data_IF_668196550106
#
_entry.id   IF_668196550106
#
_cell.length_a   1.000
_cell.length_b   1.000
_cell.length_c   1.000
_cell.angle_alpha   90.00
_cell.angle_beta   90.00
_cell.angle_gamma   90.00
#
_symmetry.space_group_name_H-M   'P 1'
#
loop_
_entity.id
_entity.type
_entity.pdbx_description
1 polymer ?
#
# COMPACT_ATOMS: atom_id res chain seq x y z
N UNK A 1 40.22 3.76 9.41
CA UNK A 1 39.20 3.15 9.57
C UNK A 1 38.39 3.61 8.49
N UNK A 2 38.23 2.72 7.81
CA UNK A 2 37.11 2.47 6.77
C UNK A 2 35.57 2.04 7.90
N UNK A 3 35.01 3.20 7.45
CA UNK A 3 33.62 3.21 8.34
C UNK A 3 32.88 1.41 7.87
N UNK A 4 32.33 0.79 8.73
CA UNK A 4 31.99 -0.74 8.57
C UNK A 4 30.82 -0.56 7.18
N UNK A 5 30.25 0.44 6.80
CA UNK A 5 29.05 0.65 5.84
C UNK A 5 29.82 0.98 4.62
N UNK A 6 30.93 0.44 3.55
CA UNK A 6 31.47 0.52 3.01
C UNK A 6 30.79 -1.31 1.99
N UNK A 7 30.29 -2.01 2.55
CA UNK A 7 30.05 -3.62 2.48
C UNK A 7 28.76 -3.22 2.13
N UNK A 8 27.97 -2.21 2.14
CA UNK A 8 26.63 -1.95 2.02
C UNK A 8 27.20 -1.78 0.47
N UNK A 9 27.55 -1.43 -0.31
CA UNK A 9 27.74 -1.69 -1.77
C UNK A 9 28.19 -2.56 -2.48
N UNK A 10 28.69 -3.73 -1.67
CA UNK A 10 29.39 -4.90 -1.87
C UNK A 10 28.46 -6.14 -2.91
N UNK A 11 29.11 -6.59 -3.91
CA UNK A 11 28.66 -7.30 -5.01
C UNK A 11 28.06 -8.50 -4.43
N UNK A 12 29.25 -9.18 -3.01
CA UNK A 12 28.37 -10.35 -2.25
C UNK A 12 27.57 -10.25 -1.25
N UNK A 13 26.70 -10.64 -1.80
CA UNK A 13 25.06 -11.10 -0.79
C UNK A 13 25.20 -11.26 0.60
N UNK A 14 26.41 -11.94 1.32
CA UNK A 14 26.94 -12.13 2.35
C UNK A 14 27.18 -10.87 3.33
N UNK A 15 28.44 -10.46 2.38
CA UNK A 15 29.08 -9.05 2.72
C UNK A 15 27.96 -8.25 3.18
N UNK A 16 26.90 -7.51 2.06
CA UNK A 16 26.29 -6.76 2.09
C UNK A 16 24.89 -7.20 3.06
N UNK A 17 24.55 -8.15 3.07
CA UNK A 17 23.68 -8.63 4.62
C UNK A 17 24.35 -8.12 5.97
N UNK A 18 25.28 -8.72 6.02
CA UNK A 18 26.39 -8.25 7.38
C UNK A 18 26.08 -6.61 7.29
N UNK A 19 26.76 -6.21 6.55
CA UNK A 19 26.80 -4.55 6.42
C UNK A 19 25.45 -3.72 6.58
N UNK A 20 24.01 -4.74 6.56
CA UNK A 20 22.44 -4.09 6.41
C UNK A 20 22.63 -4.20 7.83
N UNK A 21 23.24 -5.20 8.49
CA UNK A 21 22.53 -5.84 10.16
C UNK A 21 23.14 -5.08 10.97
N UNK A 22 24.91 -4.63 10.37
CA UNK A 22 25.67 -3.77 11.23
C UNK A 22 25.09 -2.41 10.79
N UNK A 23 24.18 -1.88 10.01
CA UNK A 23 23.69 -0.78 10.04
C UNK A 23 22.34 -0.31 10.64
N UNK A 24 21.58 -1.68 10.10
CA UNK A 24 20.47 -1.89 11.44
C UNK A 24 21.10 -1.34 12.87
N UNK A 25 21.81 -2.39 13.52
CA UNK A 25 22.20 -2.14 14.49
C UNK A 25 22.59 -0.70 15.21
N UNK A 26 23.27 -0.35 14.30
CA UNK A 26 23.63 1.61 14.20
C UNK A 26 22.61 2.38 14.74
N UNK A 27 21.24 2.05 14.08
CA UNK A 27 20.13 2.78 14.46
C UNK A 27 19.71 4.09 13.52
N UNK A 28 19.77 5.17 14.02
CA UNK A 28 19.55 6.31 13.16
C UNK A 28 20.79 6.49 12.20
N UNK A 29 21.95 6.38 13.03
CA UNK A 29 23.08 6.79 11.82
C UNK A 29 22.86 5.51 10.81
N UNK A 30 22.76 4.60 11.12
CA UNK A 30 23.00 3.61 10.02
C UNK A 30 21.75 3.55 9.14
N UNK A 31 20.71 4.63 9.34
CA UNK A 31 19.23 4.40 8.30
C UNK A 31 20.23 5.63 7.42
N UNK A 32 20.82 6.69 7.89
CA UNK A 32 21.47 7.55 7.39
C UNK A 32 22.55 7.75 6.69
N UNK A 33 23.58 6.18 6.97
CA UNK A 33 24.13 5.74 5.47
C UNK A 33 23.74 4.38 4.93
N UNK A 34 22.41 4.13 4.72
CA UNK A 34 21.65 3.29 3.90
C UNK A 34 21.02 4.35 3.14
N UNK A 35 20.81 5.72 3.80
CA UNK A 35 19.79 6.31 2.25
C UNK A 35 20.15 7.03 1.80
N UNK A 36 21.97 7.07 1.73
CA UNK A 36 22.89 8.19 1.37
C UNK A 36 23.61 7.30 0.24
N UNK A 37 23.33 5.95 0.31
CA UNK A 37 23.66 4.81 -0.86
C UNK A 37 22.82 4.45 -1.44
N UNK A 38 21.43 4.44 -1.73
CA UNK A 38 19.81 4.31 -2.19
C UNK A 38 20.24 4.54 -3.87
N UNK A 39 20.49 5.44 -4.06
CA UNK A 39 21.25 5.91 -5.12
C UNK A 39 22.07 4.75 -6.20
N UNK A 40 22.78 4.54 -5.43
CA UNK A 40 24.30 3.73 -5.90
C UNK A 40 23.82 2.12 -6.48
N UNK A 41 22.62 1.71 -5.96
CA UNK A 41 22.21 -0.19 -5.70
C UNK A 41 21.18 -0.49 -6.11
N UNK A 42 20.07 -0.95 -6.94
CA UNK A 42 19.40 -1.58 -7.95
C UNK A 42 19.04 -2.69 -7.32
N UNK A 43 17.79 -2.95 -7.60
CA UNK A 43 17.44 -4.72 -7.45
C UNK A 43 17.14 -5.21 -6.07
N UNK A 44 17.22 -6.42 -6.10
CA UNK A 44 17.05 -6.84 -4.60
C UNK A 44 17.79 -5.99 -3.39
N UNK A 45 18.93 -5.51 -3.65
CA UNK A 45 19.70 -4.72 -2.36
C UNK A 45 18.84 -3.74 -2.39
N UNK A 46 18.66 -2.92 -3.05
CA UNK A 46 17.93 -1.50 -2.73
C UNK A 46 16.54 -1.75 -1.87
N UNK A 47 15.96 -3.08 -2.65
CA UNK A 47 14.68 -3.57 -1.79
C UNK A 47 15.07 -3.40 -0.37
N UNK A 48 16.33 -4.10 -0.18
CA UNK A 48 16.41 -4.97 1.22
C UNK A 48 16.86 -3.49 2.14
N UNK A 49 17.53 -2.38 1.69
CA UNK A 49 18.09 -1.33 2.06
C UNK A 49 16.44 -0.60 2.08
N UNK A 50 15.48 -0.29 1.06
CA UNK A 50 14.30 0.37 1.48
C UNK A 50 13.38 -0.02 2.78
N UNK A 51 13.24 -1.32 2.77
CA UNK A 51 12.41 -2.12 3.76
C UNK A 51 13.36 -1.78 4.94
N UNK A 52 14.81 -1.87 5.32
CA UNK A 52 15.36 -1.62 6.53
C UNK A 52 15.03 -0.26 7.02
N UNK A 53 14.97 1.02 5.82
CA UNK A 53 14.73 2.04 6.07
C UNK A 53 13.13 2.40 6.94
N UNK A 54 12.30 1.71 6.37
CA UNK A 54 11.36 1.34 6.75
C UNK A 54 11.27 1.05 8.33
N UNK A 55 11.83 0.21 8.90
CA UNK A 55 12.31 -0.65 10.50
C UNK A 55 12.49 0.15 11.22
N UNK A 56 13.55 1.48 10.68
CA UNK A 56 14.90 2.25 11.43
C UNK A 56 14.00 3.70 11.86
N UNK A 57 14.27 4.27 12.69
CA UNK A 57 14.41 5.70 12.76
C UNK A 57 15.04 6.65 12.32
N UNK A 58 14.94 7.36 11.97
CA UNK A 58 16.08 8.47 11.10
C UNK A 58 15.64 9.64 10.95
N UNK A 59 16.64 10.86 10.62
CA UNK A 59 16.28 11.85 10.01
C UNK A 59 15.00 12.43 8.95
N UNK A 60 14.72 13.27 8.85
CA UNK A 60 14.22 13.74 7.52
C UNK A 60 14.34 13.60 6.31
N UNK A 61 15.78 13.33 5.98
CA UNK A 61 16.43 13.40 4.58
C UNK A 61 16.23 11.97 4.69
N UNK A 62 16.26 10.31 5.05
CA UNK A 62 15.53 9.07 4.90
C UNK A 62 14.35 9.25 4.09
N UNK A 63 13.57 10.04 4.77
CA UNK A 63 11.87 10.05 4.23
C UNK A 63 12.13 11.01 3.20
N UNK A 64 12.99 11.77 2.63
CA UNK A 64 12.88 12.94 1.58
C UNK A 64 13.77 11.94 0.43
N UNK A 65 14.55 10.76 0.53
CA UNK A 65 15.53 9.91 -0.11
C UNK A 65 14.35 8.75 -0.62
N UNK A 66 13.65 8.40 0.43
CA UNK A 66 12.21 7.63 -0.01
C UNK A 66 11.75 7.98 -1.43
N UNK A 67 10.78 8.79 -0.62
CA UNK A 67 9.96 10.05 -1.61
C UNK A 67 10.50 10.26 -3.08
N UNK A 68 12.03 10.32 -3.24
CA UNK A 68 12.58 11.04 -4.52
C UNK A 68 12.81 9.71 -5.43
N UNK A 69 12.94 8.68 -4.47
CA UNK A 69 12.66 7.19 -5.38
C UNK A 69 11.20 6.89 -6.02
N UNK A 70 9.76 7.43 -5.23
CA UNK A 70 8.82 7.50 -5.96
C UNK A 70 8.35 8.76 -6.94
N UNK A 71 9.53 9.41 -7.51
CA UNK A 71 9.18 10.34 -8.44
C UNK A 71 9.31 9.88 -9.28
N UNK A 72 8.68 10.33 -10.76
CA UNK A 72 8.27 10.26 -12.05
C UNK A 72 9.72 9.74 -12.55
N UNK A 73 10.88 10.62 -12.26
CA UNK A 73 12.06 10.41 -13.19
C UNK A 73 13.21 9.24 -12.46
N UNK A 74 12.71 8.83 -11.46
CA UNK A 74 13.75 7.74 -9.94
C UNK A 74 14.72 6.92 -10.82
N UNK A 75 13.91 5.81 -12.11
CA UNK A 75 14.07 4.79 -12.55
C UNK A 75 14.38 3.48 -11.79
N UNK A 76 13.62 3.77 -10.55
CA UNK A 76 12.99 2.96 -9.76
C UNK A 76 12.14 1.89 -10.30
N UNK A 77 12.96 0.59 -10.39
CA UNK A 77 11.29 -1.08 -10.05
C UNK A 77 10.48 -0.69 -9.54
N UNK A 78 9.44 -1.33 -10.27
CA UNK A 78 7.89 -1.69 -9.57
C UNK A 78 8.15 -1.84 -7.59
N UNK A 79 9.30 -3.28 -7.86
CA UNK A 79 9.11 -3.93 -6.33
C UNK A 79 9.78 -2.83 -5.56
N UNK A 80 10.83 -1.88 -6.04
CA UNK A 80 11.08 -0.78 -5.43
C UNK A 80 10.48 0.40 -5.17
N UNK A 81 9.56 0.53 -5.59
CA UNK A 81 8.98 1.57 -5.15
C UNK A 81 7.82 1.26 -4.35
N UNK A 82 7.22 0.10 -4.85
CA UNK A 82 6.50 -0.60 -3.45
C UNK A 82 6.81 -0.92 -2.56
N UNK A 83 7.91 -0.91 -2.16
CA UNK A 83 8.83 -1.27 -0.82
C UNK A 83 9.18 0.16 -0.21
N UNK A 84 8.95 1.02 -1.00
CA UNK A 84 9.30 2.60 -0.46
C UNK A 84 8.65 3.34 -0.04
N UNK A 85 6.66 2.93 -1.15
CA UNK A 85 5.27 3.10 -0.43
C UNK A 85 5.42 2.63 1.13
N UNK A 86 5.60 1.13 1.30
CA UNK A 86 5.31 0.96 2.53
C UNK A 86 6.55 1.32 3.82
N UNK A 87 8.29 1.17 3.59
CA UNK A 87 8.75 2.12 4.57
C UNK A 87 8.57 3.74 4.57
N UNK A 88 7.98 4.16 4.13
CA UNK A 88 7.34 5.50 4.37
C UNK A 88 6.07 5.65 5.17
N UNK A 89 5.39 4.44 4.98
CA UNK A 89 4.09 4.75 5.54
C UNK A 89 4.65 3.53 7.13
N UNK A 90 5.39 2.71 7.14
CA UNK A 90 6.13 2.43 8.24
C UNK A 90 5.95 3.73 9.05
N UNK A 91 7.10 4.35 8.82
CA UNK A 91 8.30 5.78 9.42
C UNK A 91 7.13 6.94 9.81
N UNK A 92 5.65 7.17 8.91
CA UNK A 92 4.98 7.70 9.94
C UNK A 92 4.90 9.47 10.24
N UNK A 93 6.63 9.86 9.45
CA UNK A 93 6.43 11.12 10.27
C UNK A 93 5.91 12.28 9.82
N UNK A 94 4.52 12.38 9.56
CA UNK A 94 3.52 13.33 8.92
C UNK A 94 3.50 13.53 7.70
N UNK A 95 4.50 13.08 6.73
CA UNK A 95 5.09 13.47 5.22
C UNK A 95 4.68 12.26 4.29
N UNK A 96 4.48 11.00 4.89
CA UNK A 96 3.95 9.77 3.87
C UNK A 96 2.91 10.42 3.40
N UNK A 97 1.99 10.50 4.01
CA UNK A 97 0.36 10.99 3.41
C UNK A 97 0.48 11.52 2.44
N UNK A 98 0.89 12.76 1.79
CA UNK A 98 1.09 13.54 0.42
C UNK A 98 1.80 12.73 -0.82
N UNK A 99 2.90 11.93 -0.55
CA UNK A 99 3.82 11.33 -1.24
C UNK A 99 3.20 9.70 -1.56
N UNK A 100 2.34 9.26 -1.12
CA UNK A 100 1.43 8.12 -0.85
C UNK A 100 0.35 8.21 -1.91
N UNK A 101 -0.51 9.52 -1.04
CA UNK A 101 -1.73 10.21 -2.76
C UNK A 101 -0.92 10.49 -4.20
N UNK A 102 0.10 10.63 -4.18
CA UNK A 102 0.75 11.00 -5.52
C UNK A 102 0.84 9.16 -6.05
N UNK A 103 1.39 8.22 -5.15
CA UNK A 103 2.11 7.04 -5.94
C UNK A 103 0.77 5.99 -5.99
N UNK A 104 -1.01 6.16 -5.88
CA UNK A 104 -1.75 5.80 -5.97
C UNK A 104 -1.97 5.52 -7.70
N UNK A 105 -1.60 6.73 -8.34
CA UNK A 105 -1.92 6.30 -10.08
C UNK A 105 0.03 5.05 -10.35
N UNK A 106 0.80 5.33 -9.62
CA UNK A 106 1.87 4.47 -10.14
C UNK A 106 2.10 3.07 -9.32
N UNK A 107 1.81 2.69 -8.39
CA UNK A 107 1.78 1.56 -7.38
C UNK A 107 0.58 1.67 -6.22
N UNK A 108 -0.78 1.27 -7.45
CA UNK A 108 -1.98 1.61 -6.34
C UNK A 108 -2.33 0.65 -5.08
N UNK A 109 -1.86 -0.51 -5.33
CA UNK A 109 -2.14 -1.83 -4.37
C UNK A 109 -1.37 -1.08 -3.15
N UNK A 110 -0.37 -1.26 -2.82
CA UNK A 110 0.41 -0.68 -1.68
C UNK A 110 0.09 0.42 -1.00
N UNK A 111 -0.32 1.93 -2.07
CA UNK A 111 -0.43 3.10 -1.38
C UNK A 111 -2.07 3.09 -1.41
N UNK A 112 -2.85 2.41 -2.08
CA UNK A 112 -4.10 2.35 -1.09
C UNK A 112 -3.93 1.68 0.09
N UNK A 113 -3.67 0.35 0.28
CA UNK A 113 -3.16 -0.34 1.62
C UNK A 113 -2.74 0.88 2.69
N UNK A 114 -1.11 1.85 2.02
CA UNK A 114 -1.26 3.20 3.17
C UNK A 114 -1.65 3.66 3.71
N UNK A 115 -2.56 4.20 2.44
CA UNK A 115 -3.66 5.67 2.61
C UNK A 115 -4.69 5.02 3.58
N UNK A 116 -4.94 3.76 3.69
CA UNK A 116 -6.11 3.13 4.29
C UNK A 116 -5.71 3.25 6.27
N UNK A 117 -4.68 3.37 6.65
CA UNK A 117 -4.09 3.37 7.82
C UNK A 117 -4.09 5.02 8.28
N UNK A 118 -4.11 5.90 7.10
CA UNK A 118 -4.08 7.09 7.90
C UNK A 118 -5.25 7.60 8.28
N UNK A 119 -6.03 7.20 7.95
CA UNK A 119 -7.83 7.55 8.02
C UNK A 119 -8.04 8.42 7.85
N UNK A 120 -7.65 9.33 7.33
CA UNK A 120 -8.00 11.12 7.17
C UNK A 120 -9.65 11.40 5.98
N UNK A 121 -10.18 12.01 6.26
CA UNK A 121 -11.17 11.97 4.96
C UNK A 121 -10.70 12.60 3.17
N UNK A 122 -9.46 13.13 3.52
CA UNK A 122 -9.12 12.92 2.37
C UNK A 122 -8.50 11.78 1.97
N UNK A 123 -7.67 11.04 2.76
CA UNK A 123 -7.44 9.77 2.28
C UNK A 123 -9.06 9.11 1.70
N UNK A 124 -9.78 9.30 2.21
CA UNK A 124 -10.89 8.40 1.65
C UNK A 124 -11.44 8.96 0.19
N UNK A 125 -11.69 10.25 0.46
CA UNK A 125 -11.80 10.82 -0.98
C UNK A 125 -10.73 10.46 -2.22
N UNK A 126 -9.38 9.83 -1.88
CA UNK A 126 -8.44 9.70 -2.80
C UNK A 126 -8.70 8.01 -3.35
N UNK A 127 -8.77 7.17 -2.16
CA UNK A 127 -9.21 6.37 -2.74
C UNK A 127 -10.39 6.03 -3.40
N UNK A 128 -11.57 6.81 -2.89
CA UNK A 128 -13.06 6.53 -3.70
C UNK A 128 -12.72 7.33 -5.09
N UNK A 129 -11.49 8.23 -5.66
CA UNK A 129 -11.67 8.86 -6.78
C UNK A 129 -10.92 8.02 -7.61
N UNK A 130 -9.82 7.39 -7.23
CA UNK A 130 -9.37 6.24 -7.63
C UNK A 130 -9.96 4.94 -8.57
N UNK A 131 -11.05 4.77 -7.60
CA UNK A 131 -11.70 3.66 -7.67
C UNK A 131 -12.88 3.98 -8.62
N UNK A 132 -13.21 4.68 -8.38
CA UNK A 132 -14.42 5.50 -9.61
C UNK A 132 -13.89 5.38 -10.86
N UNK A 133 -12.49 5.92 -11.21
CA UNK A 133 -11.64 5.79 -12.43
C UNK A 133 -11.66 4.33 -12.61
N UNK A 134 -10.96 3.75 -11.71
CA UNK A 134 -11.04 2.16 -12.37
C UNK A 134 -12.35 1.28 -13.09
N UNK A 135 -13.20 1.96 -12.43
CA UNK A 135 -14.55 0.95 -12.50
C UNK A 135 -15.32 2.20 -14.23
N UNK A 136 -14.49 2.84 -14.32
CA UNK A 136 -15.51 3.88 -15.26
C UNK A 136 -14.48 3.61 -16.57
N UNK A 137 -13.04 3.31 -16.23
CA UNK A 137 -12.50 2.90 -17.51
C UNK A 137 -12.37 1.58 -17.71
N UNK A 138 -12.92 0.42 -17.21
CA UNK A 138 -13.18 -0.78 -17.39
C UNK A 138 -14.74 -1.04 -17.76
N UNK A 139 -15.72 -0.34 -17.59
CA UNK A 139 -17.29 -0.22 -18.16
C UNK A 139 -17.05 0.25 -19.83
N UNK A 140 -15.71 1.13 -20.06
CA UNK A 140 -15.52 0.96 -21.35
C UNK A 140 -14.97 0.10 -22.33
N UNK A 141 -14.01 -0.80 -21.38
CA UNK A 141 -13.29 -1.50 -22.14
C UNK A 141 -14.15 -2.97 -22.05
N UNK A 142 -14.25 -3.88 -23.17
CA UNK A 142 -14.76 -5.14 -23.37
C UNK A 142 -13.46 -6.83 -23.09
N UNK A 143 -12.29 -5.70 -22.80
CA UNK A 143 -11.07 -6.68 -22.47
C UNK A 143 -10.66 -6.58 -21.15
N UNK A 144 -11.24 -7.33 -20.28
CA UNK A 144 -10.98 -6.98 -18.67
C UNK A 144 -9.52 -7.68 -18.87
N UNK A 145 -8.31 -7.29 -18.50
CA UNK A 145 -7.51 -8.44 -17.54
C UNK A 145 -7.64 -8.93 -16.56
N UNK A 146 -6.92 -10.04 -15.93
CA UNK A 146 -6.98 -10.31 -14.80
C UNK A 146 -6.53 -9.38 -13.47
N UNK A 147 -7.13 -9.71 -12.53
CA UNK A 147 -6.43 -8.86 -11.31
C UNK A 147 -6.86 -7.55 -11.25
N UNK A 148 -7.88 -7.02 -11.58
CA UNK A 148 -8.24 -5.55 -11.92
C UNK A 148 -9.38 -5.07 -11.02
N UNK A 149 -10.01 -6.39 -10.35
CA UNK A 149 -11.44 -6.26 -9.97
C UNK A 149 -10.82 -6.77 -8.28
N UNK A 150 -10.11 -7.45 -8.14
CA UNK A 150 -9.48 -7.83 -6.94
C UNK A 150 -9.07 -6.11 -6.60
N UNK A 151 -8.48 -5.42 -7.10
CA UNK A 151 -8.09 -4.09 -6.66
C UNK A 151 -9.27 -3.17 -6.15
N UNK A 152 -10.62 -3.00 -6.91
CA UNK A 152 -12.01 -2.63 -6.47
C UNK A 152 -12.35 -3.51 -5.60
N UNK A 153 -12.28 -4.43 -5.06
CA UNK A 153 -12.80 -5.45 -3.95
C UNK A 153 -11.71 -5.19 -2.43
N UNK A 154 -10.14 -4.88 -3.07
CA UNK A 154 -9.11 -4.37 -2.14
C UNK A 154 -9.63 -2.81 -1.31
N UNK A 155 -9.83 -2.04 -2.56
CA UNK A 155 -10.32 -0.77 -2.34
C UNK A 155 -11.13 -0.46 -1.66
N UNK A 156 -12.44 -1.39 -1.62
CA UNK A 156 -13.80 -1.55 -0.96
C UNK A 156 -13.63 -1.34 0.30
N UNK A 157 -12.79 -2.85 0.72
CA UNK A 157 -12.34 -3.19 1.95
C UNK A 157 -11.35 -2.19 3.02
N UNK A 158 -10.72 -1.41 1.77
CA UNK A 158 -10.36 -0.20 2.59
C UNK A 158 -11.19 0.79 2.97
N UNK A 159 -11.76 1.68 2.09
CA UNK A 159 -13.07 2.51 2.59
C UNK A 159 -13.60 2.08 3.64
N UNK A 160 -14.20 0.85 3.60
CA UNK A 160 -14.58 0.17 4.79
C UNK A 160 -14.05 0.39 6.14
N UNK A 161 -12.86 0.02 6.24
CA UNK A 161 -12.08 0.28 7.40
C UNK A 161 -12.12 2.13 7.83
N UNK A 162 -11.98 3.06 6.63
CA UNK A 162 -11.79 4.51 6.48
C UNK A 162 -13.12 5.37 7.27
N UNK A 163 -14.21 4.77 6.87
CA UNK A 163 -15.59 5.32 6.78
C UNK A 163 -16.92 4.41 7.74
N UNK A 164 -17.73 5.30 7.93
CA UNK A 164 -19.17 4.96 8.56
C UNK A 164 -19.81 3.79 7.72
N UNK A 165 -20.46 2.73 8.17
CA UNK A 165 -21.47 1.86 7.42
C UNK A 165 -22.16 2.83 6.43
N UNK A 166 -22.45 3.29 7.32
CA UNK A 166 -23.67 4.15 5.70
C UNK A 166 -22.97 5.12 5.04
N UNK A 167 -21.69 5.55 5.17
CA UNK A 167 -21.35 5.97 3.83
C UNK A 167 -21.06 5.17 3.14
N UNK A 168 -20.40 4.45 3.26
CA UNK A 168 -19.75 3.40 2.46
C UNK A 168 -21.25 2.93 1.36
N UNK A 169 -22.05 2.84 1.92
CA UNK A 169 -23.49 2.39 1.22
C UNK A 169 -23.55 3.60 0.40
N UNK A 170 -24.03 4.84 0.84
CA UNK A 170 -24.04 5.56 -0.24
C UNK A 170 -23.57 6.54 -1.72
N UNK A 171 -21.62 6.16 -1.05
CA UNK A 171 -20.98 6.44 -1.92
C UNK A 171 -20.08 5.36 -2.80
N UNK A 172 -19.75 3.98 -2.22
CA UNK A 172 -19.85 3.38 -2.70
C UNK A 172 -20.41 2.18 -3.81
N UNK A 173 -21.75 1.86 -3.45
CA UNK A 173 -22.90 1.36 -3.06
C UNK A 173 -23.59 1.61 -5.26
N UNK A 174 -23.27 3.19 -5.55
CA UNK A 174 -23.68 3.53 -6.78
C UNK A 174 -22.44 3.56 -7.59
N UNK A 175 -21.35 3.52 -7.03
CA UNK A 175 -20.24 3.32 -8.15
C UNK A 175 -20.12 1.61 -8.73
N UNK A 176 -20.29 0.59 -7.97
CA UNK A 176 -20.90 -0.76 -8.25
C UNK A 176 -22.44 -1.06 -8.88
N UNK A 177 -23.13 -0.27 -8.80
CA UNK A 177 -24.55 -0.84 -9.28
C UNK A 177 -24.57 -1.54 -10.24
N UNK A 178 -25.47 -2.69 -10.22
CA UNK A 178 -26.39 -3.66 -11.61
C UNK A 178 -25.35 -4.41 -12.12
N UNK A 179 -24.74 -3.90 -12.96
CA UNK A 179 -24.03 -4.55 -14.56
C UNK A 179 -22.41 -4.57 -13.77
N UNK A 180 -22.21 -4.76 -12.78
CA UNK A 180 -20.66 -4.72 -12.87
C UNK A 180 -20.53 -5.94 -11.82
N UNK A 181 -21.21 -6.35 -10.96
CA UNK A 181 -21.14 -7.38 -9.87
C UNK A 181 -21.49 -8.73 -10.57
N UNK A 182 -22.20 -8.95 -11.68
CA UNK A 182 -22.10 -9.93 -12.47
C UNK A 182 -21.38 -10.14 -12.98
N UNK A 183 -20.04 -9.24 -13.06
CA UNK A 183 -18.76 -9.77 -13.85
C UNK A 183 -17.55 -9.71 -13.12
N UNK A 184 -17.62 -10.04 -11.63
CA UNK A 184 -16.84 -10.89 -10.72
C UNK A 184 -16.41 -12.23 -10.76
N UNK A 185 -15.50 -12.50 -11.21
CA UNK A 185 -15.09 -13.57 -10.50
C UNK A 185 -15.77 -14.78 -9.24
N UNK A 186 -15.78 -15.67 -9.56
CA UNK A 186 -16.78 -16.83 -8.89
C UNK A 186 -15.76 -16.32 -7.49
N UNK A 187 -14.00 -16.26 -7.53
CA UNK A 187 -13.19 -15.77 -6.64
C UNK A 187 -13.34 -14.58 -5.59
N UNK A 188 -13.95 -13.65 -6.95
CA UNK A 188 -14.11 -12.01 -5.94
C UNK A 188 -15.20 -11.77 -5.51
N UNK A 189 -16.39 -12.92 -5.88
CA UNK A 189 -17.38 -13.28 -5.35
C UNK A 189 -17.57 -13.85 -3.80
N UNK A 190 -16.84 -15.07 -3.88
CA UNK A 190 -16.49 -15.34 -2.90
C UNK A 190 -15.39 -14.80 -1.68
N UNK A 191 -14.77 -13.92 -2.06
CA UNK A 191 -14.11 -12.76 -1.13
C UNK A 191 -15.24 -12.13 -0.70
N UNK A 192 -15.76 -11.21 -1.51
CA UNK A 192 -17.15 -10.81 -0.66
C UNK A 192 -18.07 -11.14 -0.13
N UNK A 193 -18.75 -12.41 -0.35
CA UNK A 193 -19.13 -13.04 1.00
C UNK A 193 -18.70 -14.00 1.73
N UNK A 194 -16.98 -14.31 1.83
CA UNK A 194 -17.04 -14.20 2.91
C UNK A 194 -16.82 -12.92 4.03
N UNK A 195 -16.25 -11.90 3.33
CA UNK A 195 -16.35 -10.50 4.16
C UNK A 195 -18.15 -9.88 4.42
N UNK A 196 -19.29 -10.98 3.77
CA UNK A 196 -20.24 -10.83 4.05
C UNK A 196 -21.53 -11.72 4.09
N UNK A 197 -20.87 -13.07 4.96
CA UNK A 197 -21.56 -14.19 4.84
C UNK A 197 -23.69 -13.99 5.25
N UNK A 198 -24.23 -14.23 4.29
CA UNK A 198 -25.69 -13.92 4.61
C UNK A 198 -26.53 -13.87 2.98
N UNK A 199 -26.35 -14.34 2.16
CA UNK A 199 -27.34 -14.06 0.91
C UNK A 199 -27.95 -13.00 0.83
N UNK A 200 -27.48 -11.85 1.15
CA UNK A 200 -28.32 -10.47 1.01
C UNK A 200 -27.60 -9.99 -0.39
N UNK A 201 -28.62 -9.67 -0.38
CA UNK A 201 -28.47 -8.68 -2.03
C UNK A 201 -27.54 -7.83 -2.44
N UNK A 202 -26.57 -7.71 -2.86
CA UNK A 202 -25.50 -6.64 -2.74
C UNK A 202 -25.52 -5.43 -3.19
N UNK A 203 -27.06 -5.36 -3.98
CA UNK A 203 -27.81 -3.78 -4.14
C UNK A 203 -28.03 -3.19 -2.57
N UNK A 204 -28.33 -4.32 -1.63
CA UNK A 204 -28.72 -3.69 0.12
C UNK A 204 -27.65 -2.80 0.74
N UNK A 205 -28.27 -1.76 1.22
CA UNK A 205 -27.50 -1.59 2.24
C UNK A 205 -27.02 -2.28 3.45
N UNK A 206 -27.95 -2.90 3.59
CA UNK A 206 -27.13 -4.63 4.34
C UNK A 206 -26.16 -5.00 4.63
N UNK A 207 -26.13 -5.03 2.77
CA UNK A 207 -25.17 -5.83 2.31
C UNK A 207 -23.68 -5.37 2.60
N UNK A 208 -23.81 -4.19 2.30
CA UNK A 208 -22.34 -3.00 2.46
C UNK A 208 -22.06 -3.10 3.94
N UNK A 209 -23.24 -2.75 4.46
CA UNK A 209 -23.29 -2.84 6.27
C UNK A 209 -22.33 -3.68 6.52
N UNK A 210 -22.78 -5.21 6.27
CA UNK A 210 -21.95 -6.30 6.89
C UNK A 210 -20.80 -6.29 6.51
N UNK A 211 -20.38 -5.89 4.99
CA UNK A 211 -18.76 -6.48 4.36
C UNK A 211 -17.85 -5.12 5.68
N UNK A 212 -18.59 -3.91 5.75
CA UNK A 212 -17.62 -2.99 6.30
C UNK A 212 -17.22 -3.26 7.60
N UNK A 213 -18.22 -3.85 8.65
CA UNK A 213 -17.78 -4.51 9.31
C UNK A 213 -17.13 -5.22 9.74
N UNK A 214 -17.06 -6.28 9.17
CA UNK A 214 -15.80 -7.46 8.77
C UNK A 214 -15.13 -7.35 8.48
N UNK A 215 -14.58 -6.31 7.21
CA UNK A 215 -13.20 -5.93 6.98
C UNK A 215 -12.96 -5.39 8.09
N UNK A 216 -13.71 -4.26 8.55
CA UNK A 216 -13.01 -4.15 9.71
C UNK A 216 -12.59 -4.97 11.09
N UNK A 217 -13.38 -5.86 10.75
CA UNK A 217 -12.78 -6.62 12.47
C UNK A 217 -11.98 -7.76 11.32
N UNK A 218 -11.92 -8.25 10.03
CA UNK A 218 -10.42 -9.02 10.03
C UNK A 218 -9.07 -8.20 9.66
N UNK A 219 -9.00 -6.89 9.65
CA UNK A 219 -7.98 -6.19 9.51
C UNK A 219 -7.53 -6.12 10.73
N UNK A 220 -8.49 -6.09 12.32
CA UNK A 220 -8.59 -6.00 13.69
C UNK A 220 -7.57 -7.90 13.88
N UNK A 221 -8.15 -8.65 13.55
CA UNK A 221 -7.61 -9.75 13.56
C UNK A 221 -6.17 -10.46 12.52
N UNK A 222 -5.77 -10.04 11.66
CA UNK A 222 -4.47 -9.85 11.32
C UNK A 222 -3.52 -9.42 11.47
N UNK A 223 -2.57 -9.69 12.30
CA UNK A 223 -1.21 -8.63 12.59
C UNK A 223 -0.33 -9.39 11.67
N UNK A 224 -0.33 -10.03 11.04
CA UNK A 224 0.27 -10.59 9.49
C UNK A 224 0.52 -9.29 8.85
N UNK A 225 -0.46 -8.31 8.40
CA UNK A 225 -0.55 -7.29 7.67
C UNK A 225 -0.02 -6.20 8.68
N UNK A 226 0.23 -6.54 9.77
CA UNK A 226 0.41 -5.27 10.44
C UNK A 226 1.08 -5.83 11.59
N UNK A 227 2.62 -6.12 12.32
CA UNK A 227 3.33 -6.12 13.08
C UNK A 227 3.71 -4.80 13.29
N UNK A 228 3.11 -3.78 13.78
CA UNK A 228 3.68 -2.11 14.04
C UNK A 228 2.88 -2.04 15.05
N UNK A 229 3.91 -2.74 16.14
CA UNK A 229 4.15 -1.68 17.69
C UNK A 229 5.17 -0.44 18.09
#
# INVERSE_FOLDING_TARGET
>A
MTTGFDDLLSRSTARFESALEDARSAGPHGAEEIASRLGSVSGYRRVMMIVTLGDLRGGRGVSESLAEGLGPRSGWSTDERDAAILALAKRDDGRAEPVLRSAIRSSPDYALLCLARYGTERCRDDVLGYLSGVVRRKSASWRHRDGDWDRVVLGIVLLARLGSTEWLAAEVAPLLGGSHLDRLTEREVAALEELAPGGVDPCEPAWWNGIAARGHQRLQANPIFFPFC
#
